data_IF_796123840546
#
_entry.id   IF_796123840546
#
_cell.length_a   1.000
_cell.length_b   1.000
_cell.length_c   1.000
_cell.angle_alpha   90.00
_cell.angle_beta   90.00
_cell.angle_gamma   90.00
#
_symmetry.space_group_name_H-M   'P 1'
#
loop_
_entity.id
_entity.type
_entity.pdbx_description
1 polymer ?
#
# COMPACT_ATOMS: atom_id res chain seq x y z
N UNK A 1 10.03 8.56 -0.27
CA UNK A 1 8.95 7.51 -1.15
C UNK A 1 9.10 6.42 -0.85
N UNK A 2 8.78 5.05 -1.46
CA UNK A 2 9.01 3.94 -1.03
C UNK A 2 8.45 3.14 -2.69
N UNK A 3 9.27 2.79 -3.30
CA UNK A 3 8.95 2.14 -4.57
C UNK A 3 8.21 0.56 -4.45
N UNK A 4 7.60 0.50 -5.23
CA UNK A 4 7.11 -0.76 -5.88
C UNK A 4 6.51 -0.91 -6.67
N UNK A 5 7.72 -2.66 -7.81
CA UNK A 5 7.17 -2.79 -8.61
C UNK A 5 6.22 -3.84 -9.06
N UNK A 6 5.00 -3.35 -9.70
CA UNK A 6 4.10 -4.31 -9.63
C UNK A 6 4.52 -5.16 -11.26
N UNK A 7 3.61 -6.69 -10.77
CA UNK A 7 3.85 -7.43 -12.07
C UNK A 7 2.53 -8.16 -12.20
N UNK A 8 2.19 -8.92 -12.98
CA UNK A 8 0.69 -9.66 -13.52
C UNK A 8 0.43 -10.53 -12.06
N UNK A 9 1.67 -11.21 -11.49
CA UNK A 9 1.00 -11.92 -10.38
C UNK A 9 1.17 -11.32 -8.98
N UNK A 10 1.03 -9.16 -8.81
CA UNK A 10 1.04 -8.45 -7.67
C UNK A 10 -0.10 -8.80 -7.31
N UNK A 11 -0.49 -9.01 -5.79
CA UNK A 11 -1.57 -9.23 -5.07
C UNK A 11 -1.42 -7.89 -4.23
N UNK A 12 -2.73 -7.80 -3.78
CA UNK A 12 -2.62 -6.48 -2.43
C UNK A 12 -1.87 -6.72 -1.00
N UNK A 13 -1.89 -8.14 -1.26
CA UNK A 13 -0.59 -8.48 0.33
C UNK A 13 1.00 -7.72 0.09
N UNK A 14 1.36 -7.30 -0.67
CA UNK A 14 2.13 -6.81 -0.84
C UNK A 14 2.03 -5.04 -0.56
N UNK A 15 1.29 -4.76 -1.08
CA UNK A 15 0.72 -3.03 -0.15
C UNK A 15 0.67 -3.51 1.26
N UNK A 16 0.42 -4.45 1.90
CA UNK A 16 0.45 -4.24 3.17
C UNK A 16 1.30 -4.44 3.80
N UNK A 17 2.22 -5.46 3.22
CA UNK A 17 3.67 -5.70 4.00
C UNK A 17 4.38 -4.29 3.65
N UNK A 18 4.39 -3.38 2.85
CA UNK A 18 4.69 -2.54 2.90
C UNK A 18 4.69 -1.20 3.80
N UNK A 19 3.19 -1.24 3.82
CA UNK A 19 2.70 -0.58 4.81
C UNK A 19 3.03 -1.20 6.73
N UNK A 20 3.09 -2.59 6.63
CA UNK A 20 3.43 -2.85 8.37
C UNK A 20 4.92 -2.69 8.33
N UNK A 21 5.74 -2.36 7.36
CA UNK A 21 7.41 -1.43 7.50
C UNK A 21 7.05 -0.47 7.69
N UNK A 22 6.34 0.62 6.98
CA UNK A 22 6.23 2.04 6.84
C UNK A 22 5.58 2.91 7.72
N UNK A 23 4.17 2.20 8.11
CA UNK A 23 3.62 2.79 8.78
C UNK A 23 2.91 2.02 10.06
N UNK A 24 1.97 2.82 10.72
CA UNK A 24 1.09 1.98 12.08
C UNK A 24 0.10 2.36 12.18
N UNK A 25 -0.36 1.19 13.15
CA UNK A 25 -1.95 1.40 13.30
C UNK A 25 -2.71 2.57 14.61
N UNK A 26 -3.36 3.44 14.24
CA UNK A 26 -3.46 4.03 15.28
C UNK A 26 -4.98 4.14 15.54
N UNK A 27 -5.60 3.86 16.86
CA UNK A 27 -6.61 3.94 17.19
C UNK A 27 -7.02 5.75 17.68
N UNK A 28 -8.07 6.01 17.12
CA UNK A 28 -8.76 7.37 17.29
C UNK A 28 -10.32 7.40 17.31
N UNK A 29 -10.47 8.49 18.35
CA UNK A 29 -11.91 8.35 18.32
C UNK A 29 -13.19 8.51 17.34
N UNK A 30 -12.38 8.12 15.98
CA UNK A 30 -13.50 8.11 14.22
C UNK A 30 -13.09 6.36 14.00
N UNK A 31 -12.00 5.74 14.91
CA UNK A 31 -11.66 4.57 14.52
C UNK A 31 -10.42 4.46 14.64
N UNK A 32 -9.78 3.02 13.88
CA UNK A 32 -8.85 2.41 13.38
C UNK A 32 -8.39 3.63 11.84
N UNK A 33 -6.99 4.41 11.95
CA UNK A 33 -6.35 4.73 11.10
C UNK A 33 -4.88 4.28 10.59
N UNK A 34 -4.44 3.74 9.89
CA UNK A 34 -2.62 3.63 9.42
C UNK A 34 -2.21 4.83 8.76
N UNK A 35 -1.33 5.20 9.63
CA UNK A 35 -0.67 6.24 9.49
C UNK A 35 0.81 5.84 9.34
N UNK A 36 2.10 6.50 8.57
CA UNK A 36 3.82 6.54 8.44
C UNK A 36 4.09 7.14 9.69
N UNK A 37 5.09 5.73 10.17
CA UNK A 37 5.34 6.00 11.71
C UNK A 37 6.17 7.20 11.74
N UNK A 38 6.84 7.92 11.01
CA UNK A 38 7.40 9.57 11.33
C UNK A 38 6.24 9.82 11.59
N UNK A 39 6.35 10.81 12.21
CA UNK A 39 5.22 12.10 12.80
C UNK A 39 5.29 13.27 11.60
N UNK A 40 4.36 13.99 10.91
CA UNK A 40 4.71 14.99 10.25
C UNK A 40 4.69 14.72 8.94
N UNK A 41 5.38 13.73 8.34
CA UNK A 41 5.46 13.04 7.34
C UNK A 41 4.60 12.46 6.63
N UNK A 42 4.68 12.92 5.47
CA UNK A 42 3.97 11.68 3.74
C UNK A 42 4.59 10.40 3.72
N UNK A 43 3.72 9.29 3.52
CA UNK A 43 4.31 8.34 2.71
C UNK A 43 3.93 8.58 1.18
N UNK A 44 4.80 8.26 0.63
CA UNK A 44 4.18 8.36 -1.05
C UNK A 44 5.29 7.13 -0.94
N UNK A 45 3.93 6.09 -1.79
CA UNK A 45 3.88 5.14 -2.66
C UNK A 45 3.89 5.14 -3.98
N UNK A 46 5.37 4.49 -5.00
CA UNK A 46 5.32 4.81 -6.07
C UNK A 46 4.93 3.18 -6.63
N UNK A 47 4.26 3.33 -7.29
CA UNK A 47 3.92 1.89 -8.34
C UNK A 47 4.73 1.78 -9.37
N UNK A 48 5.31 1.18 -10.11
CA UNK A 48 5.63 1.20 -11.06
C UNK A 48 5.10 0.45 -12.39
N UNK A 49 4.94 -0.05 -13.29
CA UNK A 49 4.57 -0.60 -14.00
C UNK A 49 2.96 -1.46 -13.23
N UNK A 50 1.92 -0.37 -12.78
CA UNK A 50 0.72 0.14 -12.04
C UNK A 50 -0.08 -1.34 -12.73
N UNK A 51 -0.12 -0.75 -14.24
CA UNK A 51 -1.10 -1.44 -15.79
C UNK A 51 -0.87 -3.36 -15.64
N UNK A 52 0.17 -3.47 -14.97
CA UNK A 52 0.62 -5.03 -15.15
C UNK A 52 -0.01 -5.76 -13.50
N UNK A 53 -0.44 -5.92 -13.31
CA UNK A 53 -1.57 -6.85 -12.57
C UNK A 53 -3.06 -7.46 -13.74
N UNK A 54 -3.24 -9.00 -13.33
CA UNK A 54 -3.76 -9.52 -14.08
C UNK A 54 -5.34 -9.67 -13.79
N UNK A 55 -6.25 -8.82 -14.77
CA UNK A 55 -7.74 -8.84 -14.48
C UNK A 55 -8.27 -9.96 -13.66
N UNK A 56 -9.46 -10.13 -12.89
CA UNK A 56 -9.99 -11.04 -12.22
C UNK A 56 -10.63 -11.92 -13.56
N UNK A 57 -11.64 -12.84 -13.23
CA UNK A 57 -12.93 -13.37 -14.17
C UNK A 57 -13.62 -12.32 -14.84
N UNK A 58 -13.91 -11.39 -14.25
CA UNK A 58 -15.26 -10.43 -14.70
C UNK A 58 -14.57 -9.14 -14.91
N UNK A 59 -13.26 -9.22 -15.29
CA UNK A 59 -12.36 -7.90 -15.68
C UNK A 59 -12.14 -6.59 -14.71
N UNK A 60 -12.32 -7.17 -13.61
CA UNK A 60 -11.74 -6.01 -11.96
C UNK A 60 -10.33 -6.01 -12.02
#
# INVERSE_FOLDING_TARGET
VVGLNVSSATTPELLLKRFDHYCEYKRTPKGVVMAPSQLGKWLVLFCDEINLPDLDKYGT
#
